data_IF_639558143813
#
_entry.id   IF_639558143813
#
_cell.length_a   1.000
_cell.length_b   1.000
_cell.length_c   1.000
_cell.angle_alpha   90.00
_cell.angle_beta   90.00
_cell.angle_gamma   90.00
#
_symmetry.space_group_name_H-M   'P 1'
#
loop_
_entity.id
_entity.type
_entity.pdbx_description
1 polymer ?
#
# COMPACT_ATOMS: atom_id res chain seq x y z
N UNK A 1 17.85 4.27 -58.40
CA UNK A 1 17.79 4.06 -57.14
C UNK A 1 16.73 4.94 -56.67
N UNK A 2 15.64 4.20 -56.84
CA UNK A 2 14.51 4.18 -55.61
C UNK A 2 13.56 3.19 -55.37
N UNK A 3 14.24 1.85 -55.10
CA UNK A 3 13.51 0.86 -54.40
C UNK A 3 14.18 0.36 -53.60
N UNK A 4 15.21 0.98 -52.60
CA UNK A 4 15.60 0.49 -51.82
C UNK A 4 15.01 1.11 -49.88
N UNK A 5 13.92 2.09 -50.24
CA UNK A 5 13.18 2.98 -49.23
C UNK A 5 12.14 2.55 -48.91
N UNK A 6 11.89 1.30 -49.01
CA UNK A 6 10.49 0.82 -48.68
C UNK A 6 10.67 -0.76 -47.88
N UNK A 7 11.27 -1.22 -47.88
CA UNK A 7 12.04 -2.12 -46.72
C UNK A 7 12.21 -1.27 -44.97
N UNK A 8 13.06 -0.45 -45.21
CA UNK A 8 13.15 0.17 -43.61
C UNK A 8 12.40 0.50 -42.80
N UNK A 9 10.89 0.94 -43.13
CA UNK A 9 9.72 1.24 -42.74
C UNK A 9 8.97 0.19 -41.93
N UNK A 10 9.19 -1.49 -42.70
CA UNK A 10 8.47 -2.17 -42.17
C UNK A 10 9.34 -3.28 -40.94
N UNK A 11 10.32 -2.46 -40.54
CA UNK A 11 11.30 -2.90 -39.36
C UNK A 11 11.35 -1.97 -38.11
N UNK A 12 9.93 -1.05 -37.94
CA UNK A 12 9.83 -0.12 -36.96
C UNK A 12 8.42 -0.88 -36.46
N UNK A 13 7.74 -1.71 -36.78
CA UNK A 13 6.26 -1.89 -36.21
C UNK A 13 6.82 -3.31 -35.19
N UNK A 14 7.85 -3.15 -34.63
CA UNK A 14 8.12 -3.53 -33.21
C UNK A 14 6.95 -2.66 -32.11
N UNK A 15 5.90 -2.59 -32.56
CA UNK A 15 4.89 -1.57 -31.90
C UNK A 15 5.16 -2.62 -30.04
N UNK A 16 5.69 -1.72 -29.81
CA UNK A 16 6.21 -2.51 -27.91
C UNK A 16 4.63 -2.27 -27.54
N UNK A 17 4.17 -3.76 -27.74
CA UNK A 17 2.86 -4.19 -26.89
C UNK A 17 2.96 -4.65 -25.88
N UNK A 18 2.22 -3.07 -24.41
CA UNK A 18 2.53 -3.12 -23.41
C UNK A 18 1.77 -4.45 -23.35
N UNK A 19 2.59 -5.18 -22.55
CA UNK A 19 1.88 -6.37 -21.90
C UNK A 19 0.50 -6.53 -21.33
N UNK A 20 -0.49 -6.88 -22.16
CA UNK A 20 -1.78 -6.90 -21.60
C UNK A 20 -1.91 -8.09 -21.05
N UNK A 21 -3.09 -7.99 -20.05
CA UNK A 21 -3.32 -9.22 -18.83
C UNK A 21 -4.53 -9.60 -18.93
N UNK A 22 -5.34 -10.94 -18.94
CA UNK A 22 -6.78 -10.97 -18.55
C UNK A 22 -7.32 -10.36 -16.70
N UNK A 23 -8.09 -9.44 -17.15
CA UNK A 23 -8.59 -9.29 -15.69
C UNK A 23 -10.74 -9.88 -15.55
N UNK A 24 -10.63 -9.34 -14.77
CA UNK A 24 -12.39 -9.40 -14.13
C UNK A 24 -12.11 -7.85 -13.25
N UNK A 25 -13.28 -6.99 -13.82
CA UNK A 25 -13.64 -5.74 -13.39
C UNK A 25 -14.89 -6.05 -12.66
N UNK A 26 -14.91 -5.88 -11.30
CA UNK A 26 -16.10 -5.69 -10.23
C UNK A 26 -16.58 -4.07 -10.10
N UNK A 27 -17.46 -3.63 -10.18
CA UNK A 27 -18.17 -2.44 -9.96
C UNK A 27 -18.94 -2.07 -8.90
N UNK A 28 -19.44 -0.73 -8.56
CA UNK A 28 -19.84 -0.47 -7.26
C UNK A 28 -21.05 -1.13 -7.05
N UNK A 29 -21.99 -0.92 -8.30
CA UNK A 29 -23.35 -1.56 -8.91
C UNK A 29 -23.54 -3.05 -8.40
N UNK A 30 -22.36 -3.54 -8.52
CA UNK A 30 -22.67 -4.95 -8.56
C UNK A 30 -22.33 -5.30 -9.33
N UNK A 31 -22.31 -4.76 -10.49
CA UNK A 31 -21.94 -5.64 -12.14
C UNK A 31 -20.62 -6.71 -12.27
N UNK A 32 -20.43 -6.97 -12.95
CA UNK A 32 -18.86 -8.11 -13.14
C UNK A 32 -18.52 -8.22 -14.50
N UNK A 33 -17.44 -7.57 -14.95
CA UNK A 33 -17.18 -8.18 -16.22
C UNK A 33 -15.62 -8.82 -16.67
N UNK A 34 -15.45 -9.30 -17.83
CA UNK A 34 -14.25 -9.49 -17.96
C UNK A 34 -13.05 -8.69 -19.11
N UNK A 35 -12.38 -8.63 -19.31
CA UNK A 35 -11.66 -8.04 -19.88
C UNK A 35 -9.62 -8.40 -20.34
N UNK A 36 -9.02 -7.46 -20.60
CA UNK A 36 -7.89 -7.29 -20.73
C UNK A 36 -7.69 -5.80 -20.11
N UNK A 37 -6.29 -5.94 -19.45
CA UNK A 37 -5.95 -4.57 -18.87
C UNK A 37 -4.30 -4.27 -19.30
N UNK A 38 -3.52 -3.43 -19.04
CA UNK A 38 -1.94 -3.33 -18.88
C UNK A 38 -2.31 -3.05 -17.32
N UNK A 39 -0.94 -4.05 -16.96
CA UNK A 39 -0.58 -4.08 -15.37
C UNK A 39 -0.83 -2.35 -14.93
N UNK A 40 -1.28 -2.26 -13.91
CA UNK A 40 -1.18 -0.78 -13.48
C UNK A 40 0.13 -0.48 -12.79
N UNK A 41 0.43 -1.57 -12.09
CA UNK A 41 2.09 -1.32 -11.53
C UNK A 41 3.27 -1.23 -12.74
N UNK A 42 3.01 -0.96 -13.64
CA UNK A 42 4.33 -0.16 -14.77
C UNK A 42 4.43 1.27 -14.05
N UNK A 43 5.67 1.33 -13.74
CA UNK A 43 6.26 2.32 -13.30
C UNK A 43 6.25 3.36 -14.34
N UNK A 44 4.91 4.87 -14.06
CA UNK A 44 5.36 5.77 -14.48
C UNK A 44 6.81 6.38 -15.21
N UNK A 45 7.10 6.53 -15.76
CA UNK A 45 8.55 7.62 -16.10
C UNK A 45 8.11 8.59 -15.85
N UNK A 46 7.92 9.56 -14.93
CA UNK A 46 8.21 10.49 -14.51
C UNK A 46 9.54 11.22 -14.18
N UNK A 47 10.00 11.88 -15.37
CA UNK A 47 11.22 12.16 -15.70
C UNK A 47 11.35 13.39 -14.96
N UNK A 48 10.62 14.25 -13.67
CA UNK A 48 11.15 15.19 -13.11
C UNK A 48 11.10 14.86 -11.59
N UNK A 49 11.30 14.37 -10.42
CA UNK A 49 10.63 13.98 -8.96
C UNK A 49 9.92 14.57 -8.25
N UNK A 50 8.53 15.03 -8.91
CA UNK A 50 7.40 15.98 -7.82
C UNK A 50 6.42 15.32 -8.35
N UNK A 51 6.31 14.22 -6.97
CA UNK A 51 4.71 13.51 -7.02
C UNK A 51 5.14 12.65 -5.35
N UNK A 52 3.79 12.46 -5.01
CA UNK A 52 3.60 11.35 -4.07
C UNK A 52 4.16 9.74 -4.34
N UNK A 53 4.00 8.65 -4.00
CA UNK A 53 4.89 7.71 -4.25
C UNK A 53 3.73 6.67 -5.30
N UNK A 54 2.32 7.02 -4.73
CA UNK A 54 1.49 6.47 -5.85
C UNK A 54 1.02 6.70 -7.10
N UNK A 55 1.64 7.99 -7.62
CA UNK A 55 1.38 8.27 -8.74
C UNK A 55 2.45 7.66 -9.70
N UNK A 56 3.70 7.33 -9.14
CA UNK A 56 5.05 6.67 -9.74
C UNK A 56 4.73 5.20 -10.29
N UNK A 57 4.01 4.84 -9.75
CA UNK A 57 2.87 3.36 -10.13
C UNK A 57 1.61 3.66 -10.63
N UNK A 58 0.99 5.03 -10.86
CA UNK A 58 -0.22 4.68 -11.74
C UNK A 58 -1.34 4.44 -10.67
N UNK A 59 -1.43 4.18 -9.91
CA UNK A 59 -2.10 3.57 -8.73
C UNK A 59 -3.34 4.99 -8.49
N UNK A 60 -2.94 6.25 -8.70
CA UNK A 60 -3.95 7.55 -8.74
C UNK A 60 -4.86 7.51 -10.09
N UNK A 61 -4.55 6.45 -11.14
CA UNK A 61 -5.19 6.65 -12.56
C UNK A 61 -6.53 6.89 -12.24
N UNK A 62 -7.28 7.41 -12.66
CA UNK A 62 -8.31 8.65 -12.73
C UNK A 62 -9.55 7.69 -13.94
N UNK A 63 -8.86 6.79 -14.79
CA UNK A 63 -9.57 5.75 -15.57
C UNK A 63 -9.13 4.85 -15.95
N UNK A 64 -9.19 3.85 -16.23
CA UNK A 64 -8.73 2.50 -16.31
C UNK A 64 -9.38 2.16 -18.31
N UNK A 65 -8.18 1.65 -18.48
CA UNK A 65 -8.01 1.04 -19.78
C UNK A 65 -8.51 -0.23 -20.09
N UNK A 66 -10.01 -0.83 -20.55
CA UNK A 66 -10.74 -2.38 -20.54
C UNK A 66 -10.62 -1.89 -22.15
N UNK A 67 -10.53 -3.50 -22.04
CA UNK A 67 -10.23 -4.00 -23.31
C UNK A 67 -10.96 -5.36 -23.69
N UNK A 68 -11.81 -5.51 -24.89
CA UNK A 68 -12.92 -7.04 -24.36
C UNK A 68 -11.86 -8.00 -25.13
N UNK A 69 -10.60 -8.33 -25.73
CA UNK A 69 -9.54 -8.93 -26.56
C UNK A 69 -8.32 -8.45 -25.76
N UNK A 70 -7.05 -9.03 -26.01
CA UNK A 70 -5.55 -7.96 -26.10
C UNK A 70 -5.34 -7.81 -27.43
N UNK A 71 -5.94 -7.54 -28.30
CA UNK A 71 -6.02 -6.57 -29.35
C UNK A 71 -6.78 -5.43 -29.58
N UNK A 72 -7.89 -5.61 -28.90
CA UNK A 72 -9.01 -5.28 -29.15
C UNK A 72 -8.84 -3.42 -28.67
N UNK A 73 -10.07 -2.28 -29.38
CA UNK A 73 -9.73 -1.52 -28.76
C UNK A 73 -10.16 -1.36 -26.82
N UNK A 74 -9.87 -0.07 -26.40
CA UNK A 74 -9.32 0.08 -25.30
C UNK A 74 -10.76 1.26 -24.89
N UNK A 75 -11.54 0.56 -23.98
CA UNK A 75 -12.98 1.41 -23.73
C UNK A 75 -12.23 2.23 -22.06
N UNK A 76 -12.97 3.16 -21.90
CA UNK A 76 -11.94 4.10 -20.79
C UNK A 76 -13.05 4.22 -19.64
N UNK A 77 -12.97 3.42 -18.49
CA UNK A 77 -13.68 3.32 -17.01
C UNK A 77 -13.37 3.94 -16.06
N UNK A 78 -14.39 5.04 -15.16
CA UNK A 78 -13.75 5.90 -14.37
C UNK A 78 -13.33 4.89 -13.10
N UNK A 79 -12.36 5.03 -12.33
CA UNK A 79 -11.87 4.45 -11.44
C UNK A 79 -13.16 4.55 -10.10
N UNK A 80 -13.89 5.98 -10.17
CA UNK A 80 -15.01 5.79 -9.09
C UNK A 80 -15.89 4.61 -9.04
N UNK A 81 -16.34 4.23 -10.35
CA UNK A 81 -17.46 3.16 -10.31
C UNK A 81 -16.90 2.20 -10.42
N UNK A 82 -15.76 1.49 -10.32
CA UNK A 82 -15.21 0.60 -9.42
C UNK A 82 -15.15 0.29 -8.49
N UNK A 83 -15.10 -1.12 -8.21
CA UNK A 83 -15.07 -1.63 -6.65
C UNK A 83 -13.76 -2.11 -6.57
N UNK A 84 -13.25 -3.67 -7.62
CA UNK A 84 -12.25 -3.95 -7.66
C UNK A 84 -11.22 -4.33 -9.19
N UNK A 85 -10.63 -4.54 -9.09
CA UNK A 85 -10.08 -5.35 -9.99
C UNK A 85 -9.09 -6.41 -9.84
N UNK A 86 -9.22 -7.44 -10.45
CA UNK A 86 -8.67 -9.02 -10.26
C UNK A 86 -7.72 -8.85 -11.39
N UNK A 87 -6.08 -8.87 -11.45
CA UNK A 87 -5.42 -9.61 -12.65
C UNK A 87 -4.89 -11.31 -12.65
N UNK A 88 -5.55 -11.88 -13.30
CA UNK A 88 -5.59 -13.00 -13.57
C UNK A 88 -3.79 -13.41 -13.93
N UNK A 89 -3.03 -13.99 -13.32
CA UNK A 89 -1.17 -14.22 -13.49
C UNK A 89 -1.22 -15.68 -13.59
N UNK A 90 -0.17 -16.22 -14.30
CA UNK A 90 -0.09 -17.77 -14.39
C UNK A 90 0.43 -18.28 -12.37
N UNK A 91 0.89 -17.48 -12.10
CA UNK A 91 0.87 -17.88 -10.72
C UNK A 91 -0.09 -17.39 -9.56
N UNK A 92 -0.88 -17.07 -10.37
CA UNK A 92 -2.32 -16.33 -9.44
C UNK A 92 -3.04 -15.09 -9.78
N UNK A 93 -3.89 -15.37 -8.79
CA UNK A 93 -4.46 -13.77 -8.52
C UNK A 93 -4.43 -12.55 -7.81
N UNK A 94 -4.38 -11.58 -8.68
CA UNK A 94 -3.63 -10.15 -7.50
C UNK A 94 -5.04 -9.39 -7.57
N UNK A 95 -5.35 -8.62 -6.80
CA UNK A 95 -6.87 -8.12 -6.50
C UNK A 95 -6.47 -7.19 -5.98
N UNK A 96 -6.88 -5.88 -6.25
CA UNK A 96 -7.21 -4.21 -6.30
C UNK A 96 -8.25 -3.62 -6.32
N UNK A 97 -8.25 -3.27 -5.04
CA UNK A 97 -9.51 -2.20 -4.25
C UNK A 97 -9.08 -1.06 -4.35
N UNK A 98 -10.54 -0.45 -5.79
CA UNK A 98 -10.52 1.13 -6.03
C UNK A 98 -11.19 1.51 -4.20
N UNK A 99 -9.98 2.24 -3.72
CA UNK A 99 -10.65 3.31 -2.35
C UNK A 99 -10.53 4.52 -2.27
N UNK A 100 -10.79 5.00 -1.24
CA UNK A 100 -10.47 6.91 -0.94
C UNK A 100 -9.44 6.67 -0.24
N UNK A 101 -8.59 7.12 -0.42
CA UNK A 101 -7.60 7.21 0.57
C UNK A 101 -7.51 8.64 1.59
N UNK A 102 -7.25 8.27 2.67
CA UNK A 102 -6.89 9.51 3.58
C UNK A 102 -5.74 9.73 4.22
N UNK A 103 -5.16 10.89 3.62
CA UNK A 103 -3.78 11.16 5.11
C UNK A 103 -3.83 12.09 5.99
N UNK A 104 -2.84 11.68 7.06
CA UNK A 104 -2.59 12.26 8.08
C UNK A 104 -2.18 13.31 8.02
N UNK A 105 -2.85 14.63 8.40
CA UNK A 105 -2.37 15.83 8.35
C UNK A 105 -1.93 16.55 9.35
N UNK A 106 -1.34 17.93 9.71
CA UNK A 106 -1.14 18.55 10.62
C UNK A 106 -2.51 18.30 11.91
N UNK A 107 -1.89 18.41 12.87
CA UNK A 107 -2.75 17.79 14.34
C UNK A 107 -3.52 16.86 14.20
N UNK A 108 -3.22 15.75 13.32
CA UNK A 108 -4.04 14.31 13.33
C UNK A 108 -5.29 14.21 12.67
N UNK A 109 -5.51 15.73 11.49
CA UNK A 109 -7.13 15.66 10.83
C UNK A 109 -6.32 14.67 9.67
N UNK A 110 -7.81 14.30 9.43
CA UNK A 110 -7.69 13.30 8.11
C UNK A 110 -7.98 14.10 6.50
N UNK A 111 -7.06 14.13 5.77
CA UNK A 111 -6.98 14.76 4.67
C UNK A 111 -7.82 14.02 3.48
N UNK A 112 -8.66 14.43 2.41
CA UNK A 112 -8.73 13.53 1.61
C UNK A 112 -7.69 13.93 0.47
N UNK A 113 -7.72 12.64 0.10
CA UNK A 113 -6.13 12.43 -1.00
C UNK A 113 -6.52 12.18 -2.42
N UNK A 114 -7.79 11.44 -2.51
CA UNK A 114 -8.91 11.20 -3.61
C UNK A 114 -9.09 9.55 -3.62
N UNK A 115 -9.07 8.44 -4.68
CA UNK A 115 -9.27 7.43 -5.08
C UNK A 115 -7.69 7.00 -5.36
N UNK A 116 -7.51 5.75 -5.08
CA UNK A 116 -6.73 5.29 -5.71
C UNK A 116 -6.54 3.47 -5.62
N UNK A 117 -6.63 2.82 -6.89
CA UNK A 117 -6.53 1.25 -6.97
C UNK A 117 -5.40 0.76 -6.44
N UNK A 118 -5.11 0.29 -5.08
CA UNK A 118 -4.22 -0.01 -4.30
C UNK A 118 -4.71 -2.18 -4.25
N UNK A 119 -3.46 -2.90 -4.50
CA UNK A 119 -3.42 -4.07 -4.30
C UNK A 119 -3.65 -4.79 -2.37
N UNK A 120 -4.51 -5.18 -2.62
CA UNK A 120 -5.34 -6.19 -1.55
C UNK A 120 -4.08 -7.17 -0.77
N UNK A 121 -3.57 -6.83 0.42
CA UNK A 121 -2.39 -7.57 1.24
C UNK A 121 -3.48 -8.82 1.23
N UNK A 122 -4.32 -8.09 2.97
CA UNK A 122 -5.51 -9.09 3.17
C UNK A 122 -6.42 -8.15 3.31
N UNK A 123 -7.79 -9.08 3.55
CA UNK A 123 -9.12 -8.81 4.08
C UNK A 123 -9.15 -9.51 5.25
N UNK A 124 -10.28 -8.88 6.24
CA UNK A 124 -10.22 -9.18 7.70
C UNK A 124 -11.15 -8.21 8.73
N UNK A 125 -10.95 -8.19 9.87
CA UNK A 125 -11.34 -7.25 10.46
C UNK A 125 -11.19 -5.57 10.25
N UNK A 126 -9.65 -5.49 9.87
CA UNK A 126 -9.23 -4.61 9.28
C UNK A 126 -8.84 -4.87 7.84
N UNK A 127 -9.25 -4.63 7.02
CA UNK A 127 -8.58 -4.63 5.55
C UNK A 127 -7.13 -4.02 5.35
N UNK A 128 -5.90 -4.55 4.77
CA UNK A 128 -4.43 -4.18 4.04
C UNK A 128 -4.65 -4.21 3.33
N UNK A 129 -4.05 -2.92 2.68
CA UNK A 129 -3.13 -2.58 1.51
C UNK A 129 -2.15 -2.66 0.96
N UNK A 130 -1.56 -2.75 0.22
CA UNK A 130 -0.10 -2.16 -0.09
C UNK A 130 0.47 -2.81 -1.29
N UNK A 131 1.86 -2.04 -1.53
CA UNK A 131 2.63 -2.05 -2.46
C UNK A 131 3.87 -2.01 -1.98
N UNK A 132 5.04 -2.97 -2.87
CA UNK A 132 6.39 -2.97 -2.86
C UNK A 132 6.92 -1.91 -3.87
N UNK A 133 7.68 -0.21 -3.68
CA UNK A 133 8.16 0.37 -3.95
C UNK A 133 9.95 -0.24 -4.24
N UNK A 134 10.79 -0.05 -5.44
CA UNK A 134 11.97 -0.03 -5.72
C UNK A 134 12.57 1.02 -6.10
N UNK A 135 13.09 1.98 -5.91
CA UNK A 135 14.10 3.15 -6.04
C UNK A 135 15.58 3.01 -6.53
N UNK A 136 16.18 3.71 -6.91
CA UNK A 136 17.99 3.82 -6.71
C UNK A 136 17.94 4.99 -6.22
N UNK A 137 18.64 5.27 -5.33
CA UNK A 137 19.00 6.58 -4.63
C UNK A 137 20.50 6.66 -4.49
N UNK A 138 20.71 7.78 -5.55
CA UNK A 138 22.68 8.52 -6.18
C UNK A 138 22.93 8.40 -5.08
N UNK A 139 24.15 7.88 -4.97
CA UNK A 139 25.54 7.94 -4.15
C UNK A 139 25.85 9.38 -3.80
N UNK A 140 26.52 9.71 -2.25
CA UNK A 140 26.81 10.74 -1.79
C UNK A 140 27.78 11.37 -2.90
N UNK A 141 27.22 12.44 -3.72
CA UNK A 141 28.51 12.91 -5.00
C UNK A 141 29.80 13.20 -3.91
N UNK A 142 30.06 13.69 -2.81
CA UNK A 142 30.84 13.85 -1.84
C UNK A 142 31.62 12.71 -1.01
N UNK A 143 31.36 11.83 -2.09
CA UNK A 143 32.57 10.30 -0.90
C UNK A 143 33.04 9.45 -2.47
N UNK A 144 33.16 9.68 -2.54
CA UNK A 144 34.31 9.27 -3.96
C UNK A 144 34.33 7.42 -3.93
N UNK A 145 33.65 6.78 -2.80
CA UNK A 145 33.13 5.30 -2.35
C UNK A 145 31.63 5.20 -2.45
N UNK A 146 31.06 6.24 -2.33
CA UNK A 146 29.55 6.33 -2.84
C UNK A 146 29.01 5.78 -3.74
N UNK A 147 28.37 4.33 -3.64
CA UNK A 147 27.81 3.67 -4.44
C UNK A 147 25.99 4.67 -4.75
N UNK A 148 25.79 4.24 -5.69
CA UNK A 148 24.26 4.28 -6.03
C UNK A 148 23.53 2.66 -4.83
N UNK A 149 22.30 3.22 -4.57
CA UNK A 149 21.91 2.02 -3.47
C UNK A 149 20.93 1.66 -3.99
N UNK A 150 20.28 0.64 -4.30
CA UNK A 150 18.92 0.07 -4.31
C UNK A 150 17.88 -0.16 -3.59
N UNK A 151 16.96 0.97 -2.80
CA UNK A 151 16.26 0.70 -1.93
C UNK A 151 15.22 0.61 -2.37
N UNK A 152 14.31 -0.27 -1.23
CA UNK A 152 12.73 -1.07 -1.39
C UNK A 152 12.59 -0.87 0.32
N UNK A 153 11.32 0.26 -0.76
CA UNK A 153 10.31 0.40 0.72
C UNK A 153 8.60 -0.11 0.58
N UNK A 154 7.97 0.10 1.67
CA UNK A 154 6.60 -0.66 1.81
C UNK A 154 5.65 0.02 2.07
N UNK A 155 4.90 0.24 1.41
CA UNK A 155 3.51 1.00 1.66
C UNK A 155 2.60 0.04 2.26
N UNK A 156 1.64 0.73 3.32
CA UNK A 156 0.40 0.08 4.29
C UNK A 156 -0.81 0.68 3.88
N UNK A 157 -1.98 0.34 3.54
CA UNK A 157 -3.28 1.35 3.82
C UNK A 157 -4.08 0.65 4.58
N UNK A 158 -5.10 0.98 6.10
CA UNK A 158 -4.97 0.41 6.92
C UNK A 158 -7.17 0.70 6.54
N UNK A 159 -8.01 -0.15 6.50
CA UNK A 159 -9.48 0.52 6.31
C UNK A 159 -10.25 -1.12 7.10
N UNK A 160 -10.89 0.00 7.83
CA UNK A 160 -12.15 -0.61 8.69
C UNK A 160 -13.55 -1.06 7.72
N UNK A 161 -13.86 -2.27 7.45
CA UNK A 161 -14.58 -2.90 6.36
C UNK A 161 -15.99 -2.15 6.30
N UNK A 162 -16.47 -1.22 7.62
CA UNK A 162 -17.55 -0.75 7.31
C UNK A 162 -17.06 0.98 7.39
N UNK A 163 -16.31 1.21 6.85
CA UNK A 163 -15.69 2.40 5.85
C UNK A 163 -15.30 2.61 4.00
N UNK A 164 -15.72 3.71 3.77
CA UNK A 164 -15.59 3.87 2.68
C UNK A 164 -14.03 4.32 2.30
N UNK A 165 -13.06 4.10 2.90
CA UNK A 165 -11.34 5.01 2.98
C UNK A 165 -10.87 4.22 3.57
N UNK A 166 -9.16 3.95 3.00
CA UNK A 166 -8.15 3.61 4.18
C UNK A 166 -7.22 4.36 4.12
N UNK A 167 -6.41 4.24 5.64
CA UNK A 167 -5.66 5.54 6.00
C UNK A 167 -4.27 5.09 6.28
N UNK A 168 -3.62 6.11 5.45
CA UNK A 168 -2.05 5.95 5.65
C UNK A 168 -1.58 6.52 6.90
N UNK A 169 -1.00 5.20 7.76
CA UNK A 169 -0.85 5.87 8.92
C UNK A 169 1.24 6.39 8.92
N UNK A 170 1.40 7.33 7.76
CA UNK A 170 2.51 7.52 7.97
C UNK A 170 3.84 6.53 7.64
N UNK A 171 3.68 5.79 6.92
CA UNK A 171 4.46 4.19 6.66
C UNK A 171 5.56 4.08 8.24
N UNK A 172 5.28 4.68 9.36
CA UNK A 172 6.11 4.55 10.21
C UNK A 172 6.42 3.34 10.73
N UNK A 173 7.90 3.53 10.54
CA UNK A 173 8.74 2.03 10.20
C UNK A 173 8.94 0.80 11.58
N UNK A 174 8.95 1.77 12.62
CA UNK A 174 8.45 1.50 14.27
C UNK A 174 7.87 1.83 14.82
N UNK A 175 7.28 0.97 16.04
CA UNK A 175 6.63 1.93 17.21
C UNK A 175 7.43 3.00 17.99
N UNK A 176 8.36 3.18 18.05
CA UNK A 176 9.57 4.42 18.67
C UNK A 176 8.81 5.66 17.94
N UNK A 177 8.67 5.70 16.46
CA UNK A 177 8.03 6.93 15.66
C UNK A 177 6.56 6.84 16.02
N UNK A 178 6.07 5.72 15.98
CA UNK A 178 4.81 6.04 16.46
C UNK A 178 4.61 6.00 18.05
N UNK A 179 5.19 6.14 18.65
CA UNK A 179 5.01 6.92 20.48
C UNK A 179 5.46 8.46 20.53
N UNK A 180 6.44 8.68 19.59
CA UNK A 180 6.95 10.12 19.33
C UNK A 180 5.54 10.84 18.83
N UNK A 181 5.23 10.22 17.49
CA UNK A 181 3.92 10.71 16.90
C UNK A 181 2.42 10.80 17.22
N UNK A 182 2.15 9.61 18.92
CA UNK A 182 1.45 9.69 19.56
C UNK A 182 -0.05 10.72 19.23
N UNK A 183 -0.12 11.30 19.88
CA UNK A 183 -0.50 12.48 19.55
C UNK A 183 -1.27 12.99 17.89
N UNK A 184 -0.59 12.98 17.21
CA UNK A 184 -1.08 12.85 15.22
C UNK A 184 -1.83 11.54 15.04
N UNK A 185 -1.37 9.97 15.06
CA UNK A 185 -1.95 9.14 15.04
C UNK A 185 -3.23 8.66 16.14
N UNK A 186 -2.98 9.05 17.37
CA UNK A 186 -3.99 8.72 18.04
C UNK A 186 -5.36 8.67 17.01
N UNK A 187 -6.05 10.40 16.81
CA UNK A 187 -7.66 10.33 16.15
C UNK A 187 -7.58 9.53 15.18
N UNK A 188 -6.10 9.27 14.21
CA UNK A 188 -6.74 8.79 13.16
C UNK A 188 -6.79 7.09 13.60
N UNK A 189 -5.93 6.51 14.34
CA UNK A 189 -6.59 4.96 15.02
C UNK A 189 -7.61 5.27 15.62
N UNK A 190 -8.53 6.28 16.61
CA UNK A 190 -9.61 5.98 16.91
C UNK A 190 -11.04 6.33 16.31
N UNK A 191 -10.41 6.71 14.54
CA UNK A 191 -11.41 6.45 13.58
C UNK A 191 -11.71 5.26 13.09
N UNK A 192 -10.29 4.40 12.39
CA UNK A 192 -9.97 3.57 11.93
C UNK A 192 -11.07 2.37 12.73
N UNK A 193 -11.01 2.19 14.59
CA UNK A 193 -11.33 1.54 14.60
C UNK A 193 -13.05 1.77 15.98
N UNK A 194 -13.13 3.11 15.14
CA UNK A 194 -14.77 3.87 16.00
C UNK A 194 -15.82 3.11 16.28
N UNK A 195 -16.08 1.85 15.39
CA UNK A 195 -16.84 1.11 15.72
C UNK A 195 -16.83 -0.06 17.14
N UNK A 196 -15.73 0.15 17.93
CA UNK A 196 -15.32 -0.41 18.91
C UNK A 196 -14.90 0.24 19.77
N UNK A 197 -16.03 0.51 20.79
CA UNK A 197 -16.18 1.66 22.15
C UNK A 197 -14.52 1.33 22.76
N UNK A 198 -14.54 -0.04 23.57
CA UNK A 198 -13.36 -0.07 24.09
C UNK A 198 -12.20 -0.36 23.33
N UNK A 199 -12.06 -0.45 22.15
CA UNK A 199 -10.68 0.01 21.53
C UNK A 199 -10.39 1.72 21.41
N UNK A 200 -11.09 2.31 21.27
CA UNK A 200 -11.12 3.54 21.31
C UNK A 200 -10.66 4.22 22.37
N UNK A 201 -11.18 3.40 23.41
CA UNK A 201 -10.98 3.71 25.38
C UNK A 201 -9.31 3.41 25.21
N UNK A 202 -9.19 2.02 24.82
CA UNK A 202 -7.93 1.70 24.72
C UNK A 202 -6.74 3.04 24.38
N UNK A 203 -6.94 3.25 23.14
CA UNK A 203 -5.93 3.88 22.61
C UNK A 203 -5.99 5.68 22.63
N UNK A 204 -6.83 5.79 23.48
CA UNK A 204 -7.07 7.51 24.07
C UNK A 204 -6.17 7.19 25.36
N UNK A 205 -6.38 6.30 26.06
CA UNK A 205 -5.67 6.29 27.08
C UNK A 205 -4.50 5.75 26.78
N UNK A 206 -3.78 5.06 25.84
CA UNK A 206 -2.03 5.06 25.27
C UNK A 206 -1.98 6.29 24.89
N UNK A 207 -2.68 7.42 24.31
CA UNK A 207 -2.40 8.80 23.63
C UNK A 207 -2.49 9.72 24.80
N UNK A 208 -3.27 9.50 25.67
CA UNK A 208 -3.33 11.07 26.96
C UNK A 208 -1.80 11.32 27.40
N UNK A 209 -1.55 12.65 27.26
CA UNK A 209 -0.12 13.12 27.81
C UNK A 209 -0.74 13.43 29.31
N UNK A 210 0.01 12.43 29.74
CA UNK A 210 -0.08 12.61 31.86
C UNK A 210 -0.10 11.28 32.64
N UNK A 211 -0.14 10.47 31.95
CA UNK A 211 -0.24 9.19 33.08
C UNK A 211 0.50 8.13 33.28
N UNK A 212 1.71 8.35 32.61
CA UNK A 212 2.55 7.34 32.74
C UNK A 212 3.91 8.30 33.03
N UNK A 213 4.54 7.64 33.75
CA UNK A 213 5.94 8.00 34.44
C UNK A 213 7.16 8.54 33.26
N UNK A 214 8.12 8.69 33.61
CA UNK A 214 9.37 8.67 32.87
C UNK A 214 10.03 7.25 33.22
N UNK A 215 9.45 6.29 33.88
CA UNK A 215 10.14 4.95 34.13
C UNK A 215 9.01 4.26 33.44
N UNK A 216 7.86 4.38 33.22
CA UNK A 216 7.01 3.62 32.81
C UNK A 216 7.47 4.01 31.17
N UNK A 217 7.95 4.80 30.55
CA UNK A 217 7.99 5.08 29.35
C UNK A 217 9.11 4.82 29.24
N UNK A 218 10.30 4.40 30.01
CA UNK A 218 11.59 3.64 30.08
C UNK A 218 11.57 2.38 29.27
N UNK A 219 10.66 1.69 30.04
CA UNK A 219 10.27 0.51 30.08
C UNK A 219 9.83 -0.45 29.19
N UNK A 220 8.37 0.84 28.85
CA UNK A 220 7.67 0.62 27.66
C UNK A 220 8.50 0.80 26.47
N UNK A 221 9.53 1.64 26.42
CA UNK A 221 10.84 1.34 25.57
C UNK A 221 11.71 0.48 25.55
N UNK A 222 12.48 -0.26 26.51
CA UNK A 222 13.33 -0.98 26.19
C UNK A 222 12.47 -2.36 25.76
N UNK A 223 11.21 -2.57 26.45
CA UNK A 223 10.25 -4.09 26.02
C UNK A 223 9.90 -3.90 24.71
N UNK A 224 9.74 -2.70 24.09
CA UNK A 224 9.41 -2.52 22.51
C UNK A 224 10.53 -2.67 21.42
N UNK A 225 11.57 -2.18 22.14
CA UNK A 225 13.26 -2.62 21.60
C UNK A 225 13.47 -3.77 21.64
N UNK A 226 13.59 -4.65 22.83
CA UNK A 226 13.53 -6.51 23.06
C UNK A 226 12.56 -7.05 22.12
N UNK A 227 11.33 -6.96 22.02
CA UNK A 227 10.50 -7.48 20.67
C UNK A 227 10.75 -6.82 19.68
N UNK A 228 11.19 -5.94 19.19
CA UNK A 228 11.16 -5.71 17.59
C UNK A 228 12.88 -6.31 17.44
N UNK A 229 13.53 -6.78 18.13
CA UNK A 229 14.96 -7.15 18.06
C UNK A 229 14.58 -8.71 17.45
N UNK A 230 13.61 -9.19 18.73
CA UNK A 230 13.17 -10.71 18.58
C UNK A 230 12.32 -10.85 16.89
N UNK A 231 11.73 -10.32 16.69
CA UNK A 231 11.39 -9.97 15.28
C UNK A 231 12.06 -9.92 14.32
N UNK A 232 12.58 -9.34 14.32
CA UNK A 232 14.02 -9.11 13.00
C UNK A 232 14.66 -9.96 13.27
N UNK A 233 15.20 -11.05 14.57
CA UNK A 233 15.71 -12.38 14.60
C UNK A 233 15.07 -13.49 13.55
N UNK A 234 13.49 -13.49 13.77
CA UNK A 234 12.70 -14.19 13.29
C UNK A 234 12.60 -14.03 11.74
N UNK A 235 12.72 -12.79 11.51
CA UNK A 235 12.24 -11.96 10.13
C UNK A 235 13.51 -12.18 8.87
N UNK A 236 14.93 -12.53 9.70
CA UNK A 236 16.26 -12.93 9.81
C UNK A 236 16.25 -14.23 8.70
N UNK A 237 15.67 -15.07 9.35
CA UNK A 237 15.57 -16.88 9.03
C UNK A 237 14.50 -16.85 8.10
N UNK A 238 13.76 -16.02 7.24
CA UNK A 238 12.97 -16.14 5.92
C UNK A 238 13.65 -15.95 4.74
N UNK A 239 13.75 -16.86 3.84
CA UNK A 239 14.37 -16.55 2.67
C UNK A 239 14.09 -15.43 1.84
N UNK A 240 14.67 -14.75 0.89
CA UNK A 240 14.66 -13.64 0.44
C UNK A 240 13.33 -13.67 -0.33
N UNK A 241 12.67 -14.93 -1.40
CA UNK A 241 12.05 -15.34 -1.79
C UNK A 241 10.59 -14.69 -1.12
N UNK A 242 10.29 -15.03 0.11
CA UNK A 242 9.40 -15.14 1.49
C UNK A 242 9.40 -13.75 1.83
N UNK A 243 10.96 -12.75 1.85
CA UNK A 243 10.69 -11.44 2.30
C UNK A 243 9.99 -10.36 1.43
N UNK A 244 10.09 -10.90 0.04
CA UNK A 244 10.50 -9.62 -0.87
C UNK A 244 8.71 -9.80 -1.47
N UNK A 245 8.10 -11.54 -1.60
CA UNK A 245 6.83 -12.01 -2.43
C UNK A 245 5.95 -11.63 -1.75
N UNK A 246 6.10 -11.62 -0.37
CA UNK A 246 5.02 -11.80 0.42
C UNK A 246 5.06 -10.04 1.31
N UNK A 247 3.92 -9.25 0.90
CA UNK A 247 3.61 -8.32 1.74
C UNK A 247 2.86 -8.57 2.76
N UNK A 248 2.19 -9.64 3.55
CA UNK A 248 1.38 -9.67 4.65
C UNK A 248 2.43 -10.35 5.58
N UNK A 249 3.29 -11.07 5.08
CA UNK A 249 4.77 -11.37 5.82
C UNK A 249 5.48 -10.35 6.09
N UNK A 250 5.54 -9.27 5.38
CA UNK A 250 6.49 -7.88 5.24
C UNK A 250 5.67 -7.41 6.80
N UNK A 251 4.54 -7.27 6.58
CA UNK A 251 3.75 -6.54 7.74
C UNK A 251 3.57 -7.36 8.52
N UNK A 252 3.24 -8.00 9.06
CA UNK A 252 3.39 -9.21 10.05
C UNK A 252 5.02 -8.56 10.88
N UNK A 253 5.91 -8.62 9.83
CA UNK A 253 7.40 -8.09 11.05
C UNK A 253 7.78 -6.91 11.17
N UNK A 254 7.79 -5.46 9.75
CA UNK A 254 7.30 -4.38 9.92
C UNK A 254 6.66 -3.53 10.80
N UNK A 255 5.30 -4.22 11.00
CA UNK A 255 4.26 -3.18 11.31
C UNK A 255 3.38 -3.76 12.10
N UNK A 256 4.41 -4.82 13.02
CA UNK A 256 3.55 -5.56 14.42
C UNK A 256 2.87 -4.31 15.83
N UNK A 257 3.70 -3.61 15.34
CA UNK A 257 2.52 -2.73 16.44
C UNK A 257 0.74 -2.47 15.31
N UNK A 258 1.10 -2.07 14.69
CA UNK A 258 -0.56 -2.00 13.56
C UNK A 258 -1.28 -3.73 13.70
N UNK A 259 -0.79 -4.60 13.89
CA UNK A 259 -1.10 -6.40 14.32
C UNK A 259 -1.48 -6.38 15.67
N UNK A 260 -0.63 -5.89 16.37
CA UNK A 260 -1.02 -5.19 17.87
C UNK A 260 -2.43 -4.92 17.81
N UNK A 261 -2.60 -3.45 17.39
CA UNK A 261 -3.97 -3.00 17.54
C UNK A 261 -4.94 -4.01 16.69
N UNK A 262 -5.11 -4.57 15.75
CA UNK A 262 -5.80 -5.50 15.20
C UNK A 262 -6.41 -6.81 15.91
N UNK A 263 -5.51 -7.17 16.43
CA UNK A 263 -5.97 -8.23 17.11
C UNK A 263 -6.38 -8.05 18.21
N UNK A 264 -6.10 -7.31 19.09
CA UNK A 264 -6.64 -6.69 20.63
C UNK A 264 -7.93 -6.26 19.86
N UNK A 265 -8.58 -5.44 18.72
CA UNK A 265 -9.68 -5.11 18.10
C UNK A 265 -10.35 -6.22 18.12
N UNK A 266 -10.38 -7.22 17.81
CA UNK A 266 -10.98 -9.13 17.44
C UNK A 266 -11.14 -9.83 18.70
N UNK A 267 -10.64 -8.88 19.80
CA UNK A 267 -10.48 -9.68 21.34
C UNK A 267 -11.92 -8.99 21.99
N UNK A 268 -11.54 -7.19 21.65
CA UNK A 268 -12.54 -6.83 22.67
C UNK A 268 -14.30 -6.39 21.57
N UNK A 269 -14.02 -6.69 20.32
CA UNK A 269 -14.85 -6.56 19.60
C UNK A 269 -15.55 -8.20 19.14
N UNK A 270 -15.28 -8.98 19.36
CA UNK A 270 -15.66 -9.90 18.60
C UNK A 270 -17.36 -10.48 17.80
N UNK A 271 -17.96 -9.80 18.12
CA UNK A 271 -19.28 -9.19 17.17
C UNK A 271 -18.65 -8.91 15.59
N UNK A 272 -17.74 -8.25 15.45
CA UNK A 272 -16.87 -8.02 13.97
C UNK A 272 -16.44 -9.01 13.39
N UNK A 273 -16.39 -10.44 13.94
CA UNK A 273 -15.64 -11.34 13.03
C UNK A 273 -16.83 -12.03 12.13
#
# INVERSE_FOLDING_TARGET
MKKIMLIICLLTLNLGYSKVFPVAVKYKDGHEENGFMENIMQKKIDLLGFGSWEHTYNLDAKVLKIRDSEKGNARKVSVKDIDYVIFHFEKGDLEYKAIRLMRIGGGGKLNDDGIYLLPVVRKGLINIYGFTFVHTEPGNPADRFSRDITVREYFFYYQNPKMDYAIDYLNTTDILTFISLRKKVALPLTDLFKDCPQMTAEIEKATADGTTSRQERKQAWKESEAKQAELDSEFSKLTEGQKISDLDTYHKYDRDFMEQFIVKYGEFCPETK
#
